data_IF_366562322294
#
_entry.id   IF_366562322294
#
_cell.length_a   1.000
_cell.length_b   1.000
_cell.length_c   1.000
_cell.angle_alpha   90.00
_cell.angle_beta   90.00
_cell.angle_gamma   90.00
#
_symmetry.space_group_name_H-M   'P 1'
#
loop_
_entity.id
_entity.type
_entity.pdbx_description
1 polymer ?
#
# COMPACT_ATOMS: atom_id res chain seq x y z
N UNK A 1 4.49 -24.27 28.42
CA UNK A 1 5.20 -24.63 27.35
C UNK A 1 5.42 -23.12 26.66
N UNK A 2 6.47 -22.91 26.44
CA UNK A 2 7.29 -21.92 25.74
C UNK A 2 6.73 -21.04 24.38
N UNK A 3 6.14 -20.43 23.89
CA UNK A 3 5.71 -19.91 22.42
C UNK A 3 6.06 -18.37 22.08
N UNK A 4 6.37 -18.38 20.88
CA UNK A 4 6.60 -16.95 20.15
C UNK A 4 5.37 -16.39 19.65
N UNK A 5 5.25 -15.31 19.97
CA UNK A 5 3.67 -14.58 19.21
C UNK A 5 4.24 -13.07 18.79
N UNK A 6 3.15 -12.50 18.19
CA UNK A 6 2.93 -11.19 18.07
C UNK A 6 4.17 -10.56 17.51
N UNK A 7 4.82 -11.28 16.56
CA UNK A 7 5.84 -10.51 15.66
C UNK A 7 5.16 -9.44 14.98
N UNK A 8 6.64 -8.35 15.24
CA UNK A 8 5.67 -6.94 14.60
C UNK A 8 7.17 -6.52 13.83
N UNK A 9 7.48 -6.43 12.85
CA UNK A 9 8.48 -5.64 11.96
C UNK A 9 8.26 -4.02 11.58
N UNK A 10 9.23 -3.29 12.14
CA UNK A 10 9.10 -1.95 12.80
C UNK A 10 8.15 -1.29 13.36
N UNK A 11 7.45 -2.14 14.19
CA UNK A 11 6.40 -1.79 15.09
C UNK A 11 4.99 -2.74 14.37
N UNK A 12 5.30 -2.84 13.32
CA UNK A 12 3.74 -2.87 11.83
C UNK A 12 3.81 -4.94 12.04
N UNK A 13 2.59 -5.00 11.88
CA UNK A 13 1.88 -6.62 11.64
C UNK A 13 3.02 -7.33 10.46
N UNK A 14 2.51 -6.57 9.20
CA UNK A 14 3.34 -6.84 7.99
C UNK A 14 3.16 -5.36 7.57
N UNK A 15 4.73 -5.08 7.28
CA UNK A 15 4.64 -3.34 6.68
C UNK A 15 5.22 -3.94 5.05
N UNK A 16 4.92 -2.66 4.25
CA UNK A 16 5.13 -2.75 2.98
C UNK A 16 6.33 -1.47 3.12
N UNK A 17 6.99 -1.46 2.36
CA UNK A 17 7.52 -0.57 2.25
C UNK A 17 9.23 0.16 2.61
N UNK A 18 9.28 -1.30 3.43
CA UNK A 18 10.46 -0.89 4.30
C UNK A 18 11.86 -0.77 3.71
N UNK A 19 12.85 0.07 4.07
CA UNK A 19 13.54 0.64 3.76
C UNK A 19 14.91 -0.53 4.18
N UNK A 20 15.03 -2.06 3.37
CA UNK A 20 15.84 -2.79 3.90
C UNK A 20 15.35 -3.37 4.57
N UNK A 21 16.03 -4.06 5.99
CA UNK A 21 15.32 -5.28 6.85
C UNK A 21 14.94 -4.23 8.21
N UNK A 22 13.43 -4.65 8.63
CA UNK A 22 13.17 -4.11 9.40
C UNK A 22 13.66 -4.24 11.15
N UNK A 23 13.36 -3.54 11.64
CA UNK A 23 13.69 -3.86 13.27
C UNK A 23 12.81 -5.28 13.95
N UNK A 24 12.89 -5.97 14.32
CA UNK A 24 12.01 -6.99 14.78
C UNK A 24 12.10 -6.99 16.44
N UNK A 25 10.46 -7.13 16.36
CA UNK A 25 10.28 -7.46 17.65
C UNK A 25 9.06 -8.35 17.99
N UNK A 26 9.01 -9.28 19.08
CA UNK A 26 7.89 -10.64 19.81
C UNK A 26 7.72 -10.39 20.90
N UNK A 27 6.98 -11.24 21.50
CA UNK A 27 6.02 -11.69 22.30
C UNK A 27 6.69 -12.83 23.38
N UNK A 28 6.57 -13.32 23.96
CA UNK A 28 7.16 -14.35 24.82
C UNK A 28 5.57 -15.21 25.89
N UNK A 29 4.95 -16.17 25.00
CA UNK A 29 3.92 -16.75 26.27
C UNK A 29 4.38 -17.85 26.76
N UNK A 30 4.44 -18.19 28.37
CA UNK A 30 5.24 -19.11 29.10
C UNK A 30 3.56 -19.40 30.03
N UNK A 31 3.52 -20.87 30.41
CA UNK A 31 2.54 -21.24 31.32
C UNK A 31 3.35 -21.23 32.88
N UNK A 32 4.38 -20.79 32.55
CA UNK A 32 5.21 -20.58 34.24
C UNK A 32 5.98 -19.17 34.11
N UNK A 33 5.76 -18.68 35.36
CA UNK A 33 5.75 -17.56 35.79
C UNK A 33 7.14 -16.93 35.72
N UNK A 34 7.82 -15.97 35.70
CA UNK A 34 9.36 -15.29 35.89
C UNK A 34 10.26 -15.31 34.92
N UNK A 35 9.58 -16.41 33.55
CA UNK A 35 10.67 -16.72 32.79
C UNK A 35 11.05 -15.61 31.99
N UNK A 36 12.17 -15.32 32.05
CA UNK A 36 13.19 -14.57 30.50
C UNK A 36 13.52 -15.47 29.66
N UNK A 37 13.66 -14.78 28.51
CA UNK A 37 14.40 -15.06 27.82
C UNK A 37 15.68 -15.05 27.54
N UNK A 38 16.60 -15.89 27.34
CA UNK A 38 18.32 -15.82 27.10
C UNK A 38 18.87 -15.81 25.74
N UNK A 39 17.92 -16.15 24.92
CA UNK A 39 18.59 -16.33 24.00
C UNK A 39 17.54 -16.32 22.77
N UNK A 40 17.76 -16.34 21.26
CA UNK A 40 17.14 -16.34 20.36
C UNK A 40 17.18 -16.62 19.18
N UNK A 41 16.70 -17.06 18.08
CA UNK A 41 16.56 -17.43 16.93
C UNK A 41 16.36 -16.81 15.84
N UNK A 42 16.63 -15.97 14.76
CA UNK A 42 15.95 -15.72 13.76
C UNK A 42 16.06 -16.16 12.01
N UNK A 43 15.41 -16.48 11.35
CA UNK A 43 15.62 -16.87 10.01
C UNK A 43 14.44 -15.91 9.15
N UNK A 44 15.55 -15.85 8.00
CA UNK A 44 14.45 -14.63 6.87
C UNK A 44 14.66 -15.45 5.79
N UNK A 45 13.82 -15.54 4.92
CA UNK A 45 13.30 -16.36 3.65
C UNK A 45 12.75 -15.84 2.96
N UNK A 46 12.76 -15.52 1.30
CA UNK A 46 11.70 -14.95 0.18
C UNK A 46 10.95 -15.98 0.10
N UNK A 47 10.73 -17.00 0.93
CA UNK A 47 9.85 -18.37 0.80
C UNK A 47 9.05 -18.73 2.04
N UNK A 48 8.09 -18.84 1.91
CA UNK A 48 6.90 -18.90 3.42
C UNK A 48 7.24 -20.44 3.83
N UNK A 49 8.41 -21.45 3.90
CA UNK A 49 8.29 -22.60 3.59
C UNK A 49 9.68 -22.45 4.43
N UNK A 50 10.92 -21.51 4.18
CA UNK A 50 11.96 -21.22 4.75
C UNK A 50 12.74 -22.28 3.91
N UNK A 51 12.93 -22.63 2.84
CA UNK A 51 13.85 -23.19 2.03
C UNK A 51 14.99 -22.97 1.80
N UNK A 52 14.90 -21.72 1.34
CA UNK A 52 16.02 -21.01 0.71
C UNK A 52 16.16 -19.84 1.85
N UNK A 53 17.11 -19.86 2.95
CA UNK A 53 17.33 -18.31 3.57
C UNK A 53 18.33 -17.44 3.11
N UNK A 54 17.63 -16.34 3.20
CA UNK A 54 18.41 -14.85 3.15
C UNK A 54 19.25 -14.72 4.40
N UNK A 55 18.93 -15.11 5.52
CA UNK A 55 19.79 -14.98 6.89
C UNK A 55 18.65 -15.92 7.57
N UNK A 56 20.32 -16.62 8.55
CA UNK A 56 20.17 -17.66 9.92
C UNK A 56 21.00 -16.80 10.99
N UNK A 57 20.53 -16.58 11.94
CA UNK A 57 21.40 -15.99 12.93
C UNK A 57 21.94 -16.59 13.68
N UNK A 58 21.12 -18.46 13.90
CA UNK A 58 21.94 -18.92 14.54
C UNK A 58 21.28 -18.70 15.87
N UNK A 59 21.87 -19.16 17.23
CA UNK A 59 21.21 -18.59 18.78
C UNK A 59 22.06 -17.69 19.26
N UNK A 60 21.34 -16.16 19.19
CA UNK A 60 22.02 -14.89 20.04
C UNK A 60 21.84 -14.91 20.97
N UNK A 61 22.87 -15.17 22.38
CA UNK A 61 22.52 -14.97 23.46
C UNK A 61 22.26 -13.59 23.77
N UNK A 62 20.87 -13.31 24.17
CA UNK A 62 20.29 -12.32 24.69
C UNK A 62 18.67 -11.82 25.06
N UNK A 63 18.51 -10.96 26.07
CA UNK A 63 17.44 -11.24 26.79
C UNK A 63 16.66 -10.35 25.77
N UNK A 64 17.17 -9.51 24.78
CA UNK A 64 16.05 -8.59 24.09
C UNK A 64 15.46 -8.42 22.94
N UNK A 65 13.89 -8.71 23.06
CA UNK A 65 12.70 -8.96 22.46
C UNK A 65 12.22 -7.88 21.55
N UNK A 66 12.63 -6.84 21.66
CA UNK A 66 12.11 -5.27 20.83
C UNK A 66 13.18 -4.63 20.44
N UNK A 67 12.72 -4.14 18.81
CA UNK A 67 13.72 -4.12 17.90
C UNK A 67 15.10 -4.21 17.52
N UNK A 68 14.66 -5.84 17.74
CA UNK A 68 16.18 -6.32 17.16
C UNK A 68 16.75 -5.85 16.22
N UNK A 69 18.07 -5.69 15.53
CA UNK A 69 18.46 -5.56 14.29
C UNK A 69 19.47 -6.83 14.01
N UNK A 70 18.69 -7.07 13.21
CA UNK A 70 19.35 -8.30 12.46
C UNK A 70 20.32 -7.88 11.02
N UNK A 71 21.60 -8.36 11.04
CA UNK A 71 22.54 -7.42 10.71
C UNK A 71 23.17 -8.32 9.66
N UNK A 72 23.82 -7.81 8.56
CA UNK A 72 24.04 -8.66 7.43
C UNK A 72 22.80 -9.01 6.88
N UNK A 73 21.94 -8.17 6.56
CA UNK A 73 20.75 -8.85 5.23
C UNK A 73 20.57 -7.91 4.22
N UNK A 74 20.82 -8.68 3.14
CA UNK A 74 20.39 -7.69 1.97
C UNK A 74 19.09 -8.23 1.20
N UNK A 75 18.53 -7.38 1.00
CA UNK A 75 17.17 -7.19 0.37
C UNK A 75 17.16 -6.48 -1.00
N UNK A 76 16.50 -7.21 -1.58
CA UNK A 76 15.89 -6.38 -3.00
C UNK A 76 14.92 -5.74 -2.97
N UNK A 77 14.78 -4.78 -3.73
CA UNK A 77 13.78 -3.69 -3.99
C UNK A 77 12.49 -4.81 -4.41
N UNK A 78 11.05 -4.17 -3.80
CA UNK A 78 9.82 -4.93 -4.08
C UNK A 78 9.86 -5.69 -4.06
N UNK A 79 9.88 -7.02 -2.91
CA UNK A 79 10.69 -8.05 -2.91
C UNK A 79 10.05 -8.79 -1.04
N UNK A 80 8.85 -9.58 -1.12
CA UNK A 80 8.25 -9.87 0.19
C UNK A 80 9.24 -10.97 0.90
N UNK A 81 9.39 -11.07 2.03
CA UNK A 81 10.41 -11.37 2.81
C UNK A 81 9.68 -11.91 4.08
N UNK A 82 9.61 -13.05 4.32
CA UNK A 82 9.25 -13.51 5.38
C UNK A 82 10.48 -13.90 6.71
N UNK A 83 9.63 -13.99 8.13
CA UNK A 83 10.45 -13.66 9.14
C UNK A 83 10.31 -14.79 10.34
N UNK A 84 11.11 -15.70 10.87
CA UNK A 84 10.11 -16.50 12.06
C UNK A 84 11.35 -16.29 12.88
N UNK A 85 10.45 -16.54 14.70
CA UNK A 85 11.49 -16.65 15.61
C UNK A 85 11.28 -17.54 16.76
N UNK A 86 12.16 -17.86 16.78
CA UNK A 86 12.55 -19.11 18.35
C UNK A 86 13.13 -18.25 19.54
N UNK A 87 12.53 -19.12 20.69
CA UNK A 87 13.33 -18.28 22.05
C UNK A 87 13.74 -19.59 22.54
N UNK A 88 14.69 -19.17 23.42
CA UNK A 88 15.17 -20.14 24.59
C UNK A 88 14.69 -19.14 25.94
N UNK A 89 14.31 -19.30 27.17
CA UNK A 89 14.24 -18.86 28.21
C UNK A 89 14.77 -19.56 29.23
N UNK A 90 14.96 -18.80 30.82
CA UNK A 90 15.82 -18.93 31.95
C UNK A 90 15.72 -20.30 32.11
N UNK A 91 14.93 -21.25 32.26
CA UNK A 91 14.78 -22.97 32.02
C UNK A 91 15.87 -23.41 30.96
N UNK A 92 15.95 -23.16 30.19
CA UNK A 92 16.76 -23.81 29.09
C UNK A 92 15.87 -24.01 27.99
N UNK A 93 14.34 -24.12 28.67
CA UNK A 93 13.41 -24.36 27.12
C UNK A 93 13.39 -23.49 26.22
N UNK A 94 13.43 -24.24 25.38
CA UNK A 94 13.22 -24.03 23.68
C UNK A 94 11.89 -23.31 23.18
N UNK A 95 11.63 -22.38 22.31
CA UNK A 95 10.68 -22.78 21.80
C UNK A 95 10.36 -23.48 20.34
N UNK A 96 9.05 -23.46 19.72
CA UNK A 96 8.86 -23.88 18.56
C UNK A 96 9.28 -22.71 17.59
N UNK A 97 9.59 -22.63 16.33
CA UNK A 97 9.39 -21.20 15.90
C UNK A 97 7.91 -21.17 15.23
N UNK A 98 7.99 -19.56 15.45
CA UNK A 98 7.01 -19.02 15.55
C UNK A 98 6.08 -18.59 14.22
N UNK A 99 4.73 -18.48 13.52
CA UNK A 99 4.08 -18.50 12.34
C UNK A 99 4.74 -17.24 12.17
N UNK A 100 5.47 -17.25 10.70
CA UNK A 100 6.03 -16.60 9.80
C UNK A 100 5.29 -15.37 9.63
N UNK A 101 5.91 -13.90 10.29
CA UNK A 101 5.75 -12.69 9.70
C UNK A 101 5.92 -12.11 8.81
N UNK A 102 5.88 -11.62 7.53
CA UNK A 102 6.12 -10.72 6.31
C UNK A 102 6.61 -9.57 6.47
N UNK A 103 7.63 -8.76 5.06
CA UNK A 103 7.63 -7.75 5.29
C UNK A 103 7.68 -7.67 3.27
N UNK A 104 7.35 -6.21 2.87
CA UNK A 104 7.76 -5.89 1.66
C UNK A 104 8.54 -5.20 1.41
N UNK A 105 9.96 -4.71 1.09
CA UNK A 105 10.64 -3.89 1.10
C UNK A 105 10.13 -2.82 -0.36
N UNK A 106 10.63 -1.48 0.08
CA UNK A 106 10.46 -0.20 -0.53
C UNK A 106 10.61 -0.34 -2.40
N UNK A 107 10.33 0.29 -3.00
CA UNK A 107 10.47 0.91 -4.57
C UNK A 107 12.13 0.96 -4.67
N UNK A 108 12.76 0.66 -5.55
CA UNK A 108 13.83 1.50 -5.87
C UNK A 108 13.90 2.66 -6.96
N UNK A 109 14.94 3.18 -7.55
CA UNK A 109 14.91 4.23 -8.53
C UNK A 109 14.01 4.15 -9.64
N UNK A 110 13.37 2.58 -9.74
CA UNK A 110 13.00 2.27 -11.20
C UNK A 110 11.47 3.65 -11.03
N UNK A 111 10.61 3.42 -10.15
CA UNK A 111 9.54 3.76 -9.77
C UNK A 111 9.85 5.11 -10.54
N UNK A 112 10.99 6.02 -9.80
CA UNK A 112 11.13 7.39 -10.68
C UNK A 112 10.96 7.60 -12.09
N UNK A 113 11.03 6.70 -12.79
CA UNK A 113 10.55 6.55 -14.29
C UNK A 113 9.45 6.26 -14.84
N UNK A 114 8.53 6.05 -13.78
CA UNK A 114 6.68 6.53 -14.06
C UNK A 114 6.67 7.89 -14.35
N UNK A 115 5.42 8.03 -15.20
CA UNK A 115 4.76 9.02 -15.51
C UNK A 115 3.97 9.34 -14.41
N UNK A 116 3.91 10.47 -13.68
CA UNK A 116 2.44 11.04 -13.31
C UNK A 116 1.57 11.51 -14.11
N UNK A 117 0.66 10.43 -14.51
CA UNK A 117 -0.59 10.57 -15.45
C UNK A 117 -1.87 11.43 -15.10
N UNK A 118 -2.60 12.03 -16.04
CA UNK A 118 -3.75 12.28 -15.54
C UNK A 118 -4.66 12.51 -17.08
N UNK A 119 -6.01 12.41 -16.43
CA UNK A 119 -7.27 12.26 -17.32
C UNK A 119 -7.78 13.70 -17.79
N UNK A 120 -7.44 14.53 -16.74
CA UNK A 120 -8.32 16.12 -16.91
C UNK A 120 -7.14 16.42 -18.35
N UNK A 121 -7.61 17.27 -18.55
CA UNK A 121 -7.32 18.49 -19.79
C UNK A 121 -7.37 20.25 -18.89
N UNK A 122 -6.30 21.16 -19.42
CA UNK A 122 -6.49 22.19 -18.80
C UNK A 122 -7.56 22.78 -18.46
N UNK A 123 -8.65 22.80 -19.02
CA UNK A 123 -10.14 23.57 -18.65
C UNK A 123 -10.64 22.73 -17.81
N UNK A 124 -10.08 21.74 -17.44
CA UNK A 124 -10.73 21.21 -15.90
C UNK A 124 -10.07 21.33 -15.10
N UNK A 125 -9.24 22.21 -14.84
CA UNK A 125 -8.16 22.58 -13.94
C UNK A 125 -9.44 23.34 -12.68
N UNK A 126 -10.05 23.76 -12.97
CA UNK A 126 -11.30 24.15 -11.75
C UNK A 126 -12.74 23.36 -11.20
N UNK A 127 -12.12 22.12 -11.85
CA UNK A 127 -13.52 21.19 -11.43
C UNK A 127 -13.07 19.85 -10.66
N UNK A 128 -13.87 19.90 -9.66
CA UNK A 128 -13.94 18.86 -8.48
C UNK A 128 -14.29 17.55 -9.03
N UNK A 129 -14.36 16.95 -9.97
CA UNK A 129 -15.05 15.81 -10.58
C UNK A 129 -13.91 14.58 -10.52
N UNK A 130 -14.28 13.66 -10.41
CA UNK A 130 -13.84 12.31 -10.30
C UNK A 130 -13.20 11.73 -11.98
N UNK A 131 -12.38 11.23 -11.70
CA UNK A 131 -11.34 10.70 -13.13
C UNK A 131 -10.56 8.85 -12.95
N UNK A 132 -10.90 9.01 -13.82
CA UNK A 132 -10.45 7.26 -14.20
C UNK A 132 -9.19 7.49 -15.37
N UNK A 133 -8.53 6.05 -14.24
CA UNK A 133 -6.99 6.32 -16.01
C UNK A 133 -6.96 4.41 -16.24
N UNK A 134 -6.82 3.84 -17.21
CA UNK A 134 -6.79 2.38 -16.98
C UNK A 134 -5.61 2.07 -17.98
N UNK A 135 -5.34 1.04 -18.08
CA UNK A 135 -4.22 0.19 -19.08
C UNK A 135 -4.74 -1.30 -19.02
N UNK A 136 -4.98 -1.84 -20.13
CA UNK A 136 -4.63 -2.92 -20.59
C UNK A 136 -3.12 -3.77 -20.39
N UNK A 137 -3.06 -4.80 -19.80
CA UNK A 137 -1.96 -6.19 -19.95
C UNK A 137 -2.38 -6.78 -19.82
N UNK A 138 -1.41 -7.73 -20.92
CA UNK A 138 -1.62 -9.03 -21.63
C UNK A 138 -0.29 -9.74 -20.88
N UNK A 139 -0.73 -11.05 -20.39
CA UNK A 139 0.98 -11.83 -19.58
C UNK A 139 1.16 -13.28 -20.83
N UNK A 140 2.16 -13.04 -21.54
CA UNK A 140 2.50 -13.87 -21.99
C UNK A 140 2.89 -15.64 -21.80
N UNK A 141 3.28 -14.96 -19.97
CA UNK A 141 4.04 -16.26 -19.41
C UNK A 141 3.63 -16.23 -17.85
N UNK A 142 3.57 -17.43 -17.13
CA UNK A 142 2.91 -17.20 -15.46
C UNK A 142 3.25 -16.67 -15.06
N UNK A 143 2.87 -15.67 -14.12
CA UNK A 143 3.27 -14.31 -13.04
C UNK A 143 3.46 -15.58 -11.86
N UNK A 144 4.56 -15.43 -11.52
CA UNK A 144 5.07 -15.91 -9.74
C UNK A 144 4.68 -15.06 -8.71
N UNK A 145 5.34 -13.94 -8.93
CA UNK A 145 4.71 -12.45 -7.93
C UNK A 145 5.01 -11.27 -8.63
N UNK A 146 3.77 -10.23 -8.56
CA UNK A 146 3.14 -8.98 -8.65
C UNK A 146 3.17 -8.06 -7.36
N UNK A 147 4.37 -7.21 -7.57
CA UNK A 147 4.14 -6.14 -6.32
C UNK A 147 3.89 -4.68 -7.14
N UNK A 148 3.10 -3.97 -6.91
CA UNK A 148 2.43 -2.54 -7.07
C UNK A 148 2.39 -1.37 -6.61
N UNK A 149 3.59 -0.43 -6.50
CA UNK A 149 3.41 0.90 -6.07
C UNK A 149 2.50 1.74 -6.83
N UNK A 150 2.08 2.35 -6.12
CA UNK A 150 0.89 3.50 -6.55
C UNK A 150 0.81 4.88 -5.60
N UNK A 151 0.78 6.14 -6.50
CA UNK A 151 0.17 6.94 -5.26
C UNK A 151 -0.51 8.12 -6.55
N UNK A 152 -1.23 9.03 -5.95
CA UNK A 152 -1.43 9.86 -6.61
C UNK A 152 -1.41 11.59 -5.96
N UNK A 153 -1.78 12.43 -7.17
CA UNK A 153 -2.08 13.68 -6.54
C UNK A 153 -3.57 13.57 -6.66
N UNK A 154 -3.87 13.89 -4.99
CA UNK A 154 -5.75 13.61 -5.18
C UNK A 154 -5.90 12.43 -4.17
N UNK A 155 -6.44 11.90 -4.40
CA UNK A 155 -6.79 10.38 -3.48
C UNK A 155 -7.35 9.21 -4.80
N UNK A 156 -7.08 8.26 -4.31
CA UNK A 156 -7.45 6.77 -5.21
C UNK A 156 -7.97 6.02 -4.84
N UNK A 157 -8.57 4.97 -5.59
CA UNK A 157 -8.86 3.80 -5.43
C UNK A 157 -8.44 2.98 -6.82
N UNK A 158 -7.52 1.75 -6.72
CA UNK A 158 -7.18 0.99 -7.20
C UNK A 158 -8.15 -0.09 -7.66
N UNK A 159 -8.09 -0.72 -8.76
CA UNK A 159 -8.38 -1.99 -9.29
C UNK A 159 -8.09 -2.59 -10.03
N UNK A 160 -8.18 -3.79 -10.20
CA UNK A 160 -7.42 -4.86 -11.34
C UNK A 160 -8.14 -5.86 -11.50
N UNK A 161 -8.49 -6.13 -12.72
CA UNK A 161 -10.00 -6.84 -13.39
C UNK A 161 -11.02 -6.91 -12.59
N UNK A 162 -11.46 -5.07 -12.33
CA UNK A 162 -13.15 -4.62 -11.44
C UNK A 162 -12.86 -5.23 -10.07
N UNK A 163 -11.76 -5.57 -9.78
CA UNK A 163 -11.65 -6.20 -8.23
C UNK A 163 -10.70 -4.96 -7.93
N UNK A 164 -11.10 -4.34 -6.33
CA UNK A 164 -10.74 -3.43 -5.75
C UNK A 164 -8.94 -4.17 -4.78
N UNK A 165 -8.20 -3.50 -5.10
CA UNK A 165 -6.73 -4.03 -4.76
C UNK A 165 -6.55 -4.15 -3.13
N UNK A 166 -7.03 -2.61 -2.81
CA UNK A 166 -6.75 -2.70 -0.85
C UNK A 166 -8.48 -2.06 -0.21
N UNK A 167 -8.85 -2.42 0.72
CA UNK A 167 -9.61 -2.13 1.74
C UNK A 167 -8.80 -0.18 2.13
N UNK A 168 -7.82 -0.34 1.92
CA UNK A 168 -7.43 1.12 2.13
C UNK A 168 -8.38 2.13 1.39
N UNK A 169 -8.40 3.28 2.51
CA UNK A 169 -9.39 4.69 2.18
C UNK A 169 -8.32 5.29 2.34
N UNK A 170 -8.61 7.29 1.24
CA UNK A 170 -8.01 8.19 1.68
C UNK A 170 -6.45 8.29 1.50
N UNK A 171 -6.24 7.11 0.33
CA UNK A 171 -4.89 6.87 -0.14
C UNK A 171 -4.65 7.96 -1.34
N UNK A 172 -3.10 8.34 -1.22
CA UNK A 172 -1.98 7.90 -0.68
C UNK A 172 -2.18 8.79 0.84
N UNK A 173 -2.90 9.67 1.23
CA UNK A 173 -2.96 10.26 2.47
C UNK A 173 -2.61 11.89 2.29
N UNK A 174 -2.83 12.36 3.24
CA UNK A 174 -2.31 14.27 3.46
C UNK A 174 -0.62 14.20 3.90
N UNK A 175 -0.24 14.71 2.88
CA UNK A 175 1.33 15.05 3.33
C UNK A 175 1.86 16.44 3.04
N UNK A 176 2.86 17.27 3.08
CA UNK A 176 3.27 18.13 2.60
C UNK A 176 3.65 17.95 1.10
N UNK A 177 2.84 17.91 -0.08
CA UNK A 177 2.93 17.02 -1.10
C UNK A 177 4.44 17.29 -1.66
N UNK A 178 5.11 18.29 -1.62
CA UNK A 178 6.59 19.11 -2.80
C UNK A 178 7.38 18.53 -2.06
N UNK A 179 7.08 17.52 -0.66
CA UNK A 179 8.14 17.02 -0.03
C UNK A 179 7.85 15.52 0.46
N UNK A 180 6.82 15.52 0.41
CA UNK A 180 6.82 13.73 0.79
C UNK A 180 5.49 13.51 0.10
N UNK A 181 5.54 12.67 -1.18
CA UNK A 181 4.73 12.19 -1.39
C UNK A 181 4.89 10.53 -1.74
N UNK A 182 3.67 10.51 -0.71
CA UNK A 182 3.54 8.53 0.05
C UNK A 182 2.83 7.80 -1.09
N UNK A 183 3.70 6.58 -1.35
CA UNK A 183 3.46 5.93 -2.35
C UNK A 183 2.70 4.67 -1.84
N UNK A 184 1.83 3.90 -1.99
CA UNK A 184 1.76 2.83 -1.27
C UNK A 184 2.18 1.27 -1.85
N UNK A 185 2.64 0.12 -1.32
CA UNK A 185 2.69 -0.81 -2.18
C UNK A 185 1.89 -2.37 -1.59
N UNK A 186 1.45 -2.93 -2.34
CA UNK A 186 0.10 -3.82 -2.78
C UNK A 186 0.89 -5.14 -3.25
N UNK A 187 1.03 -5.97 -2.54
CA UNK A 187 1.06 -7.37 -3.25
C UNK A 187 -0.59 -7.63 -4.17
N UNK A 188 -0.55 -7.92 -5.45
CA UNK A 188 -1.05 -7.84 -6.50
C UNK A 188 -0.99 -9.43 -7.29
N UNK A 189 -0.42 -10.23 -7.34
CA UNK A 189 0.24 -11.88 -7.70
C UNK A 189 -1.65 -12.54 -7.48
N UNK A 190 -2.27 -12.68 -6.34
CA UNK A 190 -3.39 -13.43 -6.90
C UNK A 190 -4.78 -12.94 -7.69
N UNK A 191 -4.60 -11.58 -8.18
CA UNK A 191 -5.05 -10.83 -9.21
C UNK A 191 -4.38 -11.09 -10.41
N UNK A 192 -3.31 -11.23 -10.62
CA UNK A 192 -3.25 -10.69 -12.06
C UNK A 192 -4.02 -12.89 -12.60
N UNK A 193 -4.14 -12.18 -14.55
CA UNK A 193 -4.64 -13.37 -14.89
C UNK A 193 -4.08 -13.00 -16.51
N UNK A 194 -3.73 -13.73 -16.91
CA UNK A 194 -3.49 -13.48 -19.06
C UNK A 194 -3.55 -12.31 -19.42
N UNK A 195 -4.89 -11.89 -19.41
CA UNK A 195 -5.38 -10.32 -19.84
C UNK A 195 -5.80 -10.18 -18.17
N UNK A 196 -5.25 -8.71 -18.43
CA UNK A 196 -5.47 -7.77 -16.86
C UNK A 196 -6.24 -6.24 -17.65
N UNK A 197 -6.70 -5.68 -16.90
CA UNK A 197 -6.73 -4.29 -16.82
C UNK A 197 -7.04 -3.90 -15.21
N UNK A 198 -5.56 -2.55 -15.49
CA UNK A 198 -5.50 -1.58 -14.28
C UNK A 198 -6.37 -0.30 -14.33
N UNK A 199 -6.79 -0.24 -13.19
CA UNK A 199 -7.87 1.10 -13.37
C UNK A 199 -7.87 1.86 -11.91
N UNK A 200 -7.62 3.01 -12.25
CA UNK A 200 -7.15 3.83 -11.03
C UNK A 200 -8.78 5.10 -10.83
N UNK A 201 -9.45 4.84 -9.71
CA UNK A 201 -10.10 6.01 -9.71
C UNK A 201 -9.57 7.27 -8.63
N UNK A 202 -10.18 8.01 -9.38
CA UNK A 202 -9.25 9.15 -8.78
C UNK A 202 -10.41 10.35 -8.14
N UNK A 203 -9.93 11.14 -7.07
CA UNK A 203 -10.82 12.32 -6.12
C UNK A 203 -9.67 13.26 -6.29
N UNK A 204 -9.98 14.38 -5.82
CA UNK A 204 -9.36 15.79 -5.66
C UNK A 204 -8.67 15.45 -4.65
N UNK A 205 -9.35 14.71 -3.36
CA UNK A 205 -8.76 14.84 -1.85
C UNK A 205 -8.19 15.75 -1.31
N UNK A 206 -7.23 16.03 -0.85
CA UNK A 206 -6.41 17.06 0.08
C UNK A 206 -5.62 18.19 -0.68
N UNK A 207 -5.14 17.52 -2.47
CA UNK A 207 -4.22 17.91 -3.37
C UNK A 207 -4.83 19.62 -3.84
N UNK A 208 -6.28 18.91 -4.47
CA UNK A 208 -6.49 19.78 -5.40
C UNK A 208 -8.11 20.68 -4.84
N UNK A 209 -8.67 19.54 -3.91
CA UNK A 209 -9.82 20.23 -3.39
C UNK A 209 -9.53 21.22 -2.20
N UNK A 210 -10.98 21.25 -1.34
CA UNK A 210 -10.78 22.26 -0.34
C UNK A 210 -10.16 22.02 1.14
N UNK A 211 -8.84 22.73 1.69
CA UNK A 211 -8.18 22.20 3.21
C UNK A 211 -8.68 23.86 3.26
N UNK A 212 -9.12 23.32 4.85
CA UNK A 212 -8.78 24.35 6.21
C UNK A 212 -9.75 25.26 5.93
N UNK A 213 -10.24 25.80 7.19
CA UNK A 213 -11.03 27.06 7.48
C UNK A 213 -11.93 27.53 6.65
N UNK A 214 -10.56 28.19 5.75
CA UNK A 214 -11.40 29.29 4.86
C UNK A 214 -11.90 29.13 3.64
N UNK A 215 -11.87 27.43 3.53
CA UNK A 215 -13.12 26.97 1.75
C UNK A 215 -12.11 27.13 0.96
N UNK A 216 -10.10 27.22 1.02
CA UNK A 216 -9.53 27.59 -0.03
C UNK A 216 -9.11 26.11 -0.73
N UNK A 217 -9.34 26.15 -1.67
CA UNK A 217 -8.93 25.18 -2.69
C UNK A 217 -7.61 25.11 -3.87
N UNK A 218 -6.94 24.02 -4.46
CA UNK A 218 -5.88 24.06 -5.37
C UNK A 218 -4.76 24.44 -4.61
N UNK A 219 -4.35 24.07 -3.07
CA UNK A 219 -3.31 24.41 -1.85
C UNK A 219 -1.64 23.83 -2.48
N UNK A 220 -2.01 22.78 -3.81
CA UNK A 220 -0.77 21.99 -3.94
C UNK A 220 -0.59 21.41 -5.53
N UNK A 221 -2.22 22.02 -5.94
CA UNK A 221 -2.33 22.07 -7.85
C UNK A 221 -3.34 21.87 -8.31
N UNK A 222 -3.76 21.55 -9.41
CA UNK A 222 -5.17 22.09 -10.67
C UNK A 222 -5.55 20.57 -10.97
N UNK A 223 -4.96 19.57 -11.00
CA UNK A 223 -5.27 18.20 -11.46
C UNK A 223 -5.16 17.22 -10.94
N UNK A 224 -6.23 16.43 -10.73
CA UNK A 224 -5.67 14.64 -10.07
C UNK A 224 -4.75 13.84 -11.06
N UNK A 225 -3.86 13.41 -10.60
CA UNK A 225 -3.46 12.90 -11.72
C UNK A 225 -2.39 11.32 -10.29
N UNK A 226 -2.08 10.39 -11.06
CA UNK A 226 -1.83 9.04 -11.14
C UNK A 226 -0.62 8.72 -11.27
N UNK A 227 -0.05 7.58 -10.79
CA UNK A 227 1.40 7.39 -10.44
C UNK A 227 1.60 5.86 -10.41
N UNK A 228 1.85 4.53 -10.89
CA UNK A 228 2.02 3.36 -10.83
C UNK A 228 3.38 2.64 -11.59
N UNK A 229 3.82 1.81 -10.80
CA UNK A 229 4.33 0.76 -10.92
C UNK A 229 4.30 -0.54 -10.78
N UNK A 230 4.14 -1.60 -11.52
CA UNK A 230 4.40 -3.14 -11.01
C UNK A 230 5.36 -3.60 -11.69
N UNK A 231 6.51 -4.47 -10.56
CA UNK A 231 7.08 -5.29 -10.44
C UNK A 231 6.49 -6.95 -10.88
N UNK A 232 6.74 -7.51 -12.25
CA UNK A 232 6.50 -9.01 -12.46
C UNK A 232 7.25 -9.98 -12.37
N UNK A 233 7.73 -10.91 -11.29
CA UNK A 233 8.63 -11.55 -11.87
C UNK A 233 7.44 -13.04 -12.14
N UNK A 234 8.30 -14.00 -13.15
CA UNK A 234 7.67 -14.92 -14.24
C UNK A 234 8.23 -16.13 -13.25
N UNK A 235 7.49 -17.04 -13.51
CA UNK A 235 8.11 -18.73 -13.13
C UNK A 235 9.43 -18.68 -13.50
N UNK A 236 9.78 -18.91 -14.80
CA UNK A 236 11.51 -18.37 -15.33
C UNK A 236 12.51 -17.96 -14.72
N UNK A 237 12.17 -16.65 -13.84
CA UNK A 237 13.02 -15.91 -12.74
C UNK A 237 13.06 -14.91 -13.40
N UNK A 238 12.67 -14.47 -14.45
CA UNK A 238 12.41 -12.90 -15.66
C UNK A 238 11.87 -12.19 -14.67
N UNK A 239 12.12 -10.61 -14.68
CA UNK A 239 11.56 -9.56 -14.05
C UNK A 239 10.79 -8.87 -15.33
N UNK A 240 9.80 -8.09 -15.90
CA UNK A 240 9.29 -6.93 -15.94
C UNK A 240 8.42 -5.98 -15.24
N UNK A 241 8.95 -4.69 -15.76
CA UNK A 241 8.13 -3.70 -15.20
C UNK A 241 7.16 -3.32 -16.24
N UNK A 242 5.97 -2.66 -15.68
CA UNK A 242 4.84 -2.03 -15.95
C UNK A 242 4.99 -0.44 -15.63
N UNK A 243 4.76 0.52 -16.13
CA UNK A 243 4.91 1.82 -15.24
C UNK A 243 3.47 2.66 -16.08
N UNK A 244 3.34 3.42 -14.91
CA UNK A 244 2.37 5.12 -16.02
C UNK A 244 2.95 5.24 -16.95
N UNK A 245 2.31 6.00 -18.06
CA UNK A 245 3.32 6.03 -19.70
C UNK A 245 1.97 6.53 -20.07
N UNK A 246 2.38 7.68 -21.65
CA UNK A 246 1.02 7.94 -22.41
C UNK A 246 0.42 6.96 -22.93
N UNK A 247 0.67 5.43 -22.90
CA UNK A 247 0.07 4.34 -23.79
C UNK A 247 -1.69 4.51 -22.48
N UNK A 248 -1.19 4.79 -21.57
CA UNK A 248 -2.85 4.98 -20.63
C UNK A 248 -3.75 5.74 -21.29
N UNK A 249 -4.96 5.36 -20.65
CA UNK A 249 -6.19 5.84 -21.43
C UNK A 249 -7.41 6.78 -20.13
N UNK A 250 -7.64 7.56 -20.31
CA UNK A 250 -8.60 8.33 -19.31
C UNK A 250 -9.66 8.50 -19.72
N UNK A 251 -10.13 8.47 -18.74
CA UNK A 251 -11.94 9.31 -18.64
C UNK A 251 -12.52 9.86 -17.33
N UNK A 252 -13.85 10.65 -17.43
CA UNK A 252 -14.41 11.44 -16.49
C UNK A 252 -14.79 9.94 -15.90
N UNK A 253 -15.26 10.20 -14.27
CA UNK A 253 -15.78 9.39 -13.82
C UNK A 253 -17.63 9.27 -13.64
N UNK A 254 -17.83 8.92 -13.09
CA UNK A 254 -19.94 9.14 -12.66
C UNK A 254 -19.52 10.19 -11.55
N UNK A 255 -18.67 10.21 -10.83
CA UNK A 255 -18.63 11.26 -9.80
C UNK A 255 -18.85 12.33 -10.25
N UNK A 256 -19.39 13.23 -10.42
CA UNK A 256 -19.49 14.90 -11.12
C UNK A 256 -18.67 15.68 -10.47
N UNK A 257 -19.18 15.51 -8.86
CA UNK A 257 -18.57 15.77 -8.04
C UNK A 257 -18.09 15.63 -6.56
N UNK A 258 -16.48 15.67 -6.13
CA UNK A 258 -16.19 14.61 -4.52
C UNK A 258 -15.24 15.95 -3.82
N UNK A 259 -15.24 15.97 -2.78
CA UNK A 259 -14.58 16.59 -2.04
C UNK A 259 -14.74 16.09 -0.16
N UNK A 260 -13.49 16.40 -0.01
CA UNK A 260 -13.92 15.88 1.98
C UNK A 260 -14.61 16.54 2.21
N UNK A 261 -14.78 18.12 2.43
CA UNK A 261 -15.27 19.01 2.82
C UNK A 261 -16.82 18.99 2.28
N UNK A 262 -17.50 19.11 1.47
CA UNK A 262 -18.39 19.20 0.31
C UNK A 262 -19.46 18.31 0.14
N UNK A 263 -18.91 16.79 0.47
CA UNK A 263 -19.18 15.60 -0.28
C UNK A 263 -19.21 15.65 -1.47
N UNK A 264 -20.07 14.36 -2.40
CA UNK A 264 -20.12 14.01 -3.43
C UNK A 264 -21.55 14.33 -4.02
N UNK A 265 -21.22 14.50 -5.42
CA UNK A 265 -21.99 14.03 -6.49
C UNK A 265 -21.86 12.83 -7.33
N UNK A 266 -22.95 11.70 -7.39
CA UNK A 266 -22.93 10.62 -8.11
C UNK A 266 -24.19 10.66 -8.80
N UNK A 267 -23.92 10.46 -10.72
CA UNK A 267 -24.87 10.26 -11.33
C UNK A 267 -24.56 9.13 -11.66
N UNK A 268 -25.67 7.78 -11.64
CA UNK A 268 -25.33 6.71 -11.53
C UNK A 268 -25.61 6.40 -13.37
N UNK A 269 -26.70 7.27 -13.38
CA UNK A 269 -26.92 7.89 -15.23
C UNK A 269 -25.78 7.74 -16.09
N UNK A 270 -24.89 8.62 -15.78
CA UNK A 270 -23.57 9.51 -16.53
C UNK A 270 -22.73 8.15 -17.13
N UNK A 271 -22.79 8.37 -18.61
CA UNK A 271 -21.81 7.42 -18.77
C UNK A 271 -20.67 8.14 -19.59
N UNK A 272 -19.55 7.15 -19.32
CA UNK A 272 -17.90 7.68 -19.64
C UNK A 272 -18.37 7.98 -21.19
N UNK A 273 -18.22 9.77 -21.40
CA UNK A 273 -17.48 9.75 -22.76
C UNK A 273 -16.62 9.46 -23.69
N UNK A 274 -16.61 8.35 -23.38
CA UNK A 274 -14.86 7.51 -24.44
C UNK A 274 -13.88 7.72 -23.72
N UNK A 275 -13.16 7.25 -23.99
CA UNK A 275 -11.30 7.08 -23.64
C UNK A 275 -10.52 7.87 -24.60
N UNK A 276 -9.73 8.59 -23.60
CA UNK A 276 -9.02 9.64 -24.07
C UNK A 276 -7.35 9.53 -23.69
N UNK A 277 -6.26 9.77 -24.97
CA UNK A 277 -4.82 9.44 -23.93
C UNK A 277 -4.84 10.29 -22.72
N UNK A 278 -4.25 9.55 -21.81
CA UNK A 278 -3.97 10.73 -20.54
C UNK A 278 -2.12 11.65 -21.02
N UNK A 279 -2.47 12.77 -20.10
CA UNK A 279 -1.59 13.72 -20.17
C UNK A 279 -0.46 13.55 -19.02
N UNK A 280 0.54 14.00 -19.21
CA UNK A 280 1.42 13.60 -17.98
C UNK A 280 2.09 14.82 -17.42
N UNK A 281 2.00 14.94 -16.15
CA UNK A 281 1.66 15.86 -15.06
C UNK A 281 3.57 16.13 -14.09
N UNK A 282 4.15 17.61 -14.58
CA UNK A 282 5.27 17.38 -13.53
C UNK A 282 5.36 17.01 -12.22
N UNK A 283 6.62 16.23 -11.47
CA UNK A 283 6.30 16.26 -10.18
C UNK A 283 7.82 15.43 -10.03
N UNK A 284 8.31 15.53 -8.94
CA UNK A 284 9.84 15.83 -8.26
C UNK A 284 9.41 14.62 -7.53
N UNK A 285 10.45 13.67 -8.44
CA UNK A 285 10.64 12.00 -7.81
C UNK A 285 11.53 11.92 -6.67
N UNK A 286 12.28 12.78 -6.20
CA UNK A 286 12.47 12.93 -5.10
C UNK A 286 11.55 13.19 -3.60
N UNK A 287 10.51 13.82 -4.12
CA UNK A 287 9.21 13.70 -3.11
C UNK A 287 9.04 12.15 -2.88
N UNK A 288 8.89 11.12 -3.73
CA UNK A 288 8.63 9.87 -3.09
C UNK A 288 8.80 9.28 -2.16
N UNK A 289 8.15 9.01 -1.25
CA UNK A 289 8.52 8.25 -0.20
C UNK A 289 7.43 6.85 0.07
N UNK A 290 7.92 5.55 0.89
CA UNK A 290 7.18 4.77 0.82
C UNK A 290 6.36 4.95 2.38
N UNK A 291 5.00 4.34 2.32
CA UNK A 291 4.55 4.36 3.11
C UNK A 291 4.26 3.14 4.21
N UNK A 292 5.12 3.42 5.29
CA UNK A 292 5.68 2.56 6.01
C UNK A 292 4.35 2.58 7.00
N UNK A 293 3.37 3.35 7.35
CA UNK A 293 2.46 3.34 8.50
C UNK A 293 1.13 2.34 7.96
N UNK A 294 0.34 2.30 8.67
CA UNK A 294 -0.89 1.26 8.37
C UNK A 294 -1.51 2.07 7.56
N UNK A 295 -2.03 1.24 7.00
CA UNK A 295 -3.56 2.37 5.92
C UNK A 295 -4.42 2.91 7.10
N UNK A 296 -5.10 3.79 6.16
CA UNK A 296 -6.61 4.11 6.82
C UNK A 296 -7.28 2.60 6.51
N UNK A 297 -8.55 2.29 7.30
CA UNK A 297 -9.58 1.11 7.28
C UNK A 297 -10.63 1.53 7.86
N UNK A 298 -11.68 1.00 6.97
CA UNK A 298 -12.80 1.01 7.92
C UNK A 298 -12.87 -0.38 8.60
N UNK A 299 -12.44 0.07 10.08
CA UNK A 299 -12.36 -0.55 11.33
C UNK A 299 -13.77 -1.29 11.41
N UNK A 300 -14.81 -0.78 11.83
CA UNK A 300 -16.29 -1.15 12.24
C UNK A 300 -17.25 -0.66 11.09
N UNK A 301 -18.06 -1.15 11.05
CA UNK A 301 -19.61 -1.02 10.28
C UNK A 301 -20.56 -0.97 11.42
N UNK A 302 -21.74 -0.04 11.52
CA UNK A 302 -22.55 0.48 12.40
C UNK A 302 -24.10 0.36 11.81
N UNK A 303 -24.55 -0.51 11.77
CA UNK A 303 -25.87 -0.24 11.06
C UNK A 303 -26.66 0.32 11.71
N UNK A 304 -27.84 1.21 10.93
CA UNK A 304 -28.70 1.94 11.48
C UNK A 304 -29.98 1.13 12.38
N UNK A 305 -29.70 1.77 13.47
CA UNK A 305 -30.74 0.99 14.59
C UNK A 305 -32.16 1.22 14.22
N UNK A 306 -32.57 3.19 13.74
CA UNK A 306 -33.76 3.20 13.80
C UNK A 306 -33.56 4.82 12.94
N UNK A 307 -34.16 4.75 11.87
CA UNK A 307 -34.79 6.29 11.34
C UNK A 307 -36.25 6.94 11.81
N UNK A 308 -35.83 8.09 12.47
CA UNK A 308 -36.71 9.05 13.25
C UNK A 308 -36.61 10.20 12.14
N UNK A 309 -37.74 11.30 12.44
CA UNK A 309 -37.86 12.29 12.72
C UNK A 309 -37.24 13.34 13.92
N UNK A 310 -36.32 13.98 14.04
CA UNK A 310 -35.78 15.38 14.81
C UNK A 310 -36.89 16.29 15.46
N UNK A 311 -37.21 16.93 16.19
CA UNK A 311 -38.33 17.73 16.77
C UNK A 311 -38.16 18.90 15.73
N UNK A 312 -37.44 19.46 14.88
CA UNK A 312 -37.07 19.96 13.93
C UNK A 312 -36.97 19.67 12.91
N UNK A 313 -38.10 18.29 12.45
CA UNK A 313 -38.42 17.64 11.14
C UNK A 313 -37.05 17.28 10.37
N UNK A 314 -36.13 17.46 10.77
CA UNK A 314 -34.64 16.78 10.33
C UNK A 314 -34.98 15.25 10.27
N UNK A 315 -34.88 14.19 8.99
CA UNK A 315 -34.84 12.72 9.04
C UNK A 315 -33.33 12.68 9.58
N UNK A 316 -32.95 11.42 10.79
CA UNK A 316 -32.25 11.01 11.17
C UNK A 316 -31.75 9.56 11.26
#
# INVERSE_FOLDING_TARGET
MVKVDHIKLNMAKCPSGTDGMPKVSWQIESDIRNMMQTAYHIQISEDRDFKQLVKDTGWVMSEQSVHVTVKDVVTRPLTKYYVRVRTEISDGSKSAWSAPAHFITAADERLFKAAMITAENEADAGRMCGTIVRKGILMERPVRSAYMCATAFGLYHLYINGRKVSDACLAPGWTVYPKHLLYQIYDVTQMMKDDNTIEAVLGPGWYKGTVGYYGKSHHYGSHTAFLAMIKLTFDDGSVQYVMTDETWQGTYAKVLTSEIYNGETYDALAVPKGWHPVRTVGYDPKSLCPQESGYVKIHEEIPAKKIFYTPKGQLC
#
